data_IF_135012067833
#
_entry.id   IF_135012067833
#
_cell.length_a   1.000
_cell.length_b   1.000
_cell.length_c   1.000
_cell.angle_alpha   90.00
_cell.angle_beta   90.00
_cell.angle_gamma   90.00
#
_symmetry.space_group_name_H-M   'P 1'
#
loop_
_entity.id
_entity.type
_entity.pdbx_description
1 polymer ?
#
# COMPACT_ATOMS: atom_id res chain seq x y z
N UNK A 1 25.14 25.58 -4.70
CA UNK A 1 23.90 25.25 -3.11
C UNK A 1 24.02 23.65 -2.65
N UNK A 2 23.93 23.40 -1.75
CA UNK A 2 23.72 21.99 -1.23
C UNK A 2 22.33 21.44 -1.31
N UNK A 3 21.98 20.85 -2.07
CA UNK A 3 20.69 20.34 -1.96
C UNK A 3 19.80 19.65 -0.53
N UNK A 4 18.99 19.94 0.16
CA UNK A 4 18.33 19.24 0.81
C UNK A 4 18.27 18.04 1.00
N UNK A 5 18.34 17.79 2.89
CA UNK A 5 17.83 16.17 2.48
C UNK A 5 16.19 15.69 2.95
N UNK A 6 15.78 14.99 2.71
CA UNK A 6 14.33 14.58 2.72
C UNK A 6 14.04 13.44 2.67
N UNK A 7 12.59 12.96 2.97
CA UNK A 7 11.92 11.79 2.82
C UNK A 7 11.14 12.14 1.57
N UNK A 8 10.82 11.01 0.52
CA UNK A 8 9.58 10.90 -0.37
C UNK A 8 8.68 9.96 0.01
N UNK A 9 7.75 10.04 0.34
CA UNK A 9 6.72 9.33 0.01
C UNK A 9 5.88 8.75 -1.14
N UNK A 10 5.71 8.05 -1.45
CA UNK A 10 5.43 7.28 -2.42
C UNK A 10 4.33 6.30 -2.56
N UNK A 11 3.55 7.06 -2.78
CA UNK A 11 2.33 6.06 -3.79
C UNK A 11 2.00 6.02 -5.14
N UNK A 12 2.27 4.69 -5.46
CA UNK A 12 1.82 4.11 -6.77
C UNK A 12 1.49 3.04 -7.50
N UNK A 13 0.93 3.11 -8.69
CA UNK A 13 0.51 1.84 -9.45
C UNK A 13 1.28 1.82 -10.64
N UNK A 14 1.60 0.10 -10.86
CA UNK A 14 2.51 -0.05 -12.21
C UNK A 14 2.09 -0.03 -13.22
N UNK A 15 2.48 0.24 -14.43
CA UNK A 15 2.10 0.21 -15.80
C UNK A 15 0.85 -0.72 -16.13
N UNK A 16 -0.43 0.09 -16.60
CA UNK A 16 -1.44 -0.51 -16.63
C UNK A 16 -2.41 0.22 -17.39
N UNK A 17 -3.84 0.24 -16.81
CA UNK A 17 -4.52 1.21 -17.71
C UNK A 17 -5.08 2.30 -16.66
N UNK A 18 -4.99 2.44 -15.15
CA UNK A 18 -4.94 2.97 -14.26
C UNK A 18 -3.70 3.87 -13.65
N UNK A 19 -2.57 3.79 -14.38
CA UNK A 19 -1.36 4.50 -13.79
C UNK A 19 -1.70 5.79 -13.13
N UNK A 20 -1.87 5.78 -11.39
CA UNK A 20 -1.47 7.18 -10.61
C UNK A 20 -0.58 7.10 -9.91
N UNK A 21 -0.22 8.22 -9.51
CA UNK A 21 1.55 8.37 -8.81
C UNK A 21 1.41 9.57 -7.86
N UNK A 22 1.31 9.26 -6.51
CA UNK A 22 1.54 10.58 -5.86
C UNK A 22 3.12 10.61 -5.22
N UNK A 23 3.74 11.19 -5.27
CA UNK A 23 5.16 11.75 -4.22
C UNK A 23 5.41 12.75 -3.24
N UNK A 24 5.58 12.66 -2.28
CA UNK A 24 5.17 14.03 -0.97
C UNK A 24 6.55 14.11 -0.62
N UNK A 25 7.14 15.15 -0.49
CA UNK A 25 8.56 15.41 0.12
C UNK A 25 8.56 16.07 1.41
N UNK A 26 9.04 15.80 2.05
CA UNK A 26 9.00 16.07 3.42
C UNK A 26 10.44 16.22 4.29
N UNK A 27 10.85 17.05 5.17
CA UNK A 27 11.66 17.22 6.08
C UNK A 27 12.08 16.08 7.50
N UNK A 28 11.04 15.42 7.31
CA UNK A 28 10.81 14.79 8.84
C UNK A 28 9.57 13.78 8.75
N UNK A 29 9.94 12.84 9.63
CA UNK A 29 9.02 11.97 9.41
C UNK A 29 7.61 12.17 9.85
N UNK A 30 7.29 13.28 10.87
CA UNK A 30 6.40 13.57 11.49
C UNK A 30 5.63 14.64 10.15
N UNK A 31 6.04 14.88 9.36
CA UNK A 31 5.65 15.46 8.38
C UNK A 31 4.95 14.53 7.22
N UNK A 32 6.13 13.67 7.12
CA UNK A 32 5.58 12.47 6.34
C UNK A 32 4.16 11.91 6.77
N UNK A 33 4.20 11.78 8.05
CA UNK A 33 3.00 10.77 8.92
C UNK A 33 1.53 12.07 8.75
N UNK A 34 1.67 13.33 8.90
CA UNK A 34 0.65 14.43 8.80
C UNK A 34 0.03 14.17 7.13
N UNK A 35 1.00 14.42 6.23
CA UNK A 35 0.55 14.18 4.94
C UNK A 35 -0.06 13.07 4.76
N UNK A 36 0.53 11.75 5.22
CA UNK A 36 -0.04 10.50 4.91
C UNK A 36 -1.63 10.46 5.34
N UNK A 37 -2.10 10.79 6.49
CA UNK A 37 -3.39 11.18 7.58
C UNK A 37 -4.35 12.10 7.17
N UNK A 38 -3.63 13.43 6.39
CA UNK A 38 -4.26 14.08 5.60
C UNK A 38 -4.50 13.80 4.18
N UNK A 39 -4.06 12.95 3.24
CA UNK A 39 -4.58 12.36 2.08
C UNK A 39 -5.23 11.49 2.54
N UNK A 40 -6.28 11.69 1.87
CA UNK A 40 -7.08 10.49 1.49
C UNK A 40 -6.76 9.93 0.10
N UNK A 41 -5.27 9.33 0.55
CA UNK A 41 -4.98 8.62 -0.69
C UNK A 41 -4.78 7.17 -0.67
N UNK A 42 -4.34 6.50 0.17
CA UNK A 42 -4.59 4.97 0.24
C UNK A 42 -5.80 4.87 0.18
N UNK A 43 -5.99 4.51 -1.27
CA UNK A 43 -7.02 3.71 -2.00
C UNK A 43 -6.55 2.71 -1.14
N UNK A 44 -7.56 1.90 -0.71
CA UNK A 44 -7.34 0.28 -0.18
C UNK A 44 -7.56 -0.75 -1.46
N UNK A 45 -8.30 -0.56 -2.44
CA UNK A 45 -8.52 -1.21 -3.64
C UNK A 45 -7.32 -0.86 -4.62
N UNK A 46 -6.53 -0.13 -5.10
CA UNK A 46 -5.25 0.48 -5.44
C UNK A 46 -4.18 -0.40 -4.40
N UNK A 47 -3.85 -0.40 -3.21
CA UNK A 47 -3.08 -0.83 -2.16
C UNK A 47 -3.38 -2.22 -2.11
N UNK A 48 -4.50 -3.17 -1.90
CA UNK A 48 -4.79 -4.50 -1.45
C UNK A 48 -5.11 -4.90 -3.03
N UNK A 49 -5.70 -4.76 -4.14
CA UNK A 49 -5.72 -5.29 -4.84
C UNK A 49 -4.86 -5.18 -6.75
N UNK A 50 -4.42 -4.16 -6.68
CA UNK A 50 -3.21 -3.46 -7.83
C UNK A 50 -2.14 -3.36 -7.14
N UNK A 51 -1.66 -3.92 -5.62
CA UNK A 51 -0.11 -4.21 -5.52
C UNK A 51 0.22 -2.95 -5.80
N UNK A 52 -0.35 -1.58 -5.10
CA UNK A 52 0.95 -0.65 -5.25
C UNK A 52 1.13 -0.51 -4.09
N UNK A 53 2.77 0.18 -5.06
CA UNK A 53 4.07 0.61 -4.47
C UNK A 53 3.61 1.74 -3.22
N UNK A 54 4.20 1.44 -1.90
CA UNK A 54 4.00 2.10 -1.11
C UNK A 54 5.35 2.21 -0.19
N UNK A 55 5.57 2.84 -0.83
CA UNK A 55 7.29 3.08 -0.35
C UNK A 55 7.77 4.78 0.02
N UNK A 56 8.88 4.56 1.36
CA UNK A 56 9.74 5.82 1.94
C UNK A 56 10.87 5.72 1.53
N UNK A 57 11.15 6.54 0.24
CA UNK A 57 12.07 7.04 -0.09
C UNK A 57 13.34 8.14 0.77
N UNK A 58 14.32 7.57 0.69
CA UNK A 58 15.26 8.83 1.55
C UNK A 58 16.32 9.49 0.70
N UNK A 59 16.13 10.67 0.49
CA UNK A 59 17.09 11.42 -0.76
C UNK A 59 17.63 12.02 0.73
N UNK A 60 19.09 12.29 0.30
CA UNK A 60 20.39 12.86 1.07
C UNK A 60 21.28 13.71 0.22
N UNK A 61 20.79 15.02 0.19
CA UNK A 61 21.72 16.43 -0.34
C UNK A 61 21.22 16.06 -2.12
N UNK A 62 19.83 16.01 -2.45
CA UNK A 62 19.23 15.52 -3.89
C UNK A 62 19.73 14.57 -4.53
N UNK A 63 20.11 13.31 -3.21
CA UNK A 63 20.50 12.05 -4.35
C UNK A 63 19.69 10.89 -3.27
N UNK A 64 18.19 10.08 -4.12
CA UNK A 64 17.79 9.16 -3.43
C UNK A 64 18.93 8.09 -3.18
N UNK A 65 19.27 7.67 -1.85
CA UNK A 65 20.44 6.69 -1.43
C UNK A 65 19.36 5.49 -0.90
N UNK A 66 18.25 5.19 -0.36
CA UNK A 66 17.15 4.19 -0.59
C UNK A 66 15.95 4.52 -0.28
N UNK A 67 15.31 3.31 0.21
CA UNK A 67 14.24 3.13 0.70
C UNK A 67 13.31 2.18 1.49
N UNK A 68 12.41 2.23 2.25
CA UNK A 68 11.49 1.53 2.97
C UNK A 68 10.23 1.54 2.79
N UNK A 69 10.15 -0.03 2.34
CA UNK A 69 8.56 -0.74 1.88
C UNK A 69 8.20 -0.56 3.31
N UNK A 70 6.79 0.26 2.90
CA UNK A 70 5.98 0.46 3.92
C UNK A 70 4.98 -0.51 4.21
N UNK A 71 4.60 -1.32 2.94
CA UNK A 71 3.67 -2.29 2.83
C UNK A 71 3.58 -3.40 4.48
N UNK A 72 4.52 -3.81 4.48
CA UNK A 72 4.95 -4.51 6.20
C UNK A 72 4.35 -3.58 7.46
N UNK A 73 4.29 -2.30 7.61
CA UNK A 73 3.53 -1.59 8.27
C UNK A 73 2.01 -1.21 8.03
N UNK A 74 1.46 -1.49 7.31
CA UNK A 74 0.18 -1.05 6.99
C UNK A 74 -0.72 -2.26 8.17
N UNK A 75 -1.56 -1.64 8.57
CA UNK A 75 -2.96 -1.99 9.45
C UNK A 75 -4.16 -1.55 9.38
N UNK A 76 -5.03 -2.49 9.69
CA UNK A 76 -6.46 -2.14 9.53
C UNK A 76 -6.94 -1.66 11.10
N UNK A 77 -8.07 -1.07 10.99
CA UNK A 77 -9.05 -0.55 12.37
C UNK A 77 -9.50 -1.79 12.65
N UNK A 78 -9.28 -2.66 12.21
CA UNK A 78 -9.55 -4.48 13.44
C UNK A 78 -8.52 -5.51 13.54
N UNK A 79 -7.47 -5.46 14.15
CA UNK A 79 -6.31 -5.85 14.42
C UNK A 79 -6.50 -7.58 14.22
N UNK A 80 -7.57 -7.58 14.42
CA UNK A 80 -8.09 -9.47 13.58
C UNK A 80 -7.19 -10.12 12.67
N UNK A 81 -7.74 -8.55 11.21
CA UNK A 81 -7.97 -8.92 10.12
C UNK A 81 -6.19 -8.27 9.73
N UNK A 82 -5.39 -7.78 10.02
CA UNK A 82 -3.93 -7.38 10.03
C UNK A 82 -3.04 -8.62 9.29
N UNK A 83 -3.03 -9.77 9.69
CA UNK A 83 -2.36 -11.31 9.30
C UNK A 83 -3.22 -11.04 7.41
N UNK A 84 -4.55 -10.67 7.44
CA UNK A 84 -4.56 -10.69 6.23
C UNK A 84 -4.34 -10.06 5.47
N UNK A 85 -4.96 -8.69 5.48
CA UNK A 85 -4.22 -7.65 4.86
C UNK A 85 -2.39 -7.83 4.60
N UNK A 86 -1.98 -7.99 5.60
CA UNK A 86 -0.01 -8.38 5.00
C UNK A 86 0.12 -9.56 4.28
N UNK A 87 -0.61 -10.59 3.89
CA UNK A 87 -0.79 -11.38 3.07
C UNK A 87 -1.24 -11.21 1.62
N UNK A 88 -2.12 -10.09 2.06
CA UNK A 88 -2.96 -9.80 0.44
C UNK A 88 -1.55 -8.85 -0.03
N UNK A 89 -1.11 -8.09 0.86
CA UNK A 89 0.17 -6.72 0.54
C UNK A 89 1.31 -7.27 0.18
N UNK A 90 1.79 -8.67 0.43
CA UNK A 90 3.03 -8.99 0.31
C UNK A 90 3.14 -10.00 -0.45
N UNK A 91 2.04 -10.74 -1.17
CA UNK A 91 1.86 -11.57 -1.81
C UNK A 91 2.96 -12.83 -1.84
N UNK A 92 3.48 -13.26 -0.82
CA UNK A 92 4.44 -13.88 -0.70
C UNK A 92 4.78 -15.76 -1.71
N UNK A 93 3.45 -15.66 -2.41
CA UNK A 93 3.38 -17.06 -3.06
C UNK A 93 2.98 -16.48 -4.49
N UNK A 94 2.38 -15.29 -4.69
CA UNK A 94 1.75 -15.00 -5.70
C UNK A 94 0.87 -15.58 -6.23
N UNK A 95 -0.25 -16.19 -5.11
CA UNK A 95 -1.12 -16.68 -5.40
C UNK A 95 -3.08 -16.24 -5.18
N UNK A 96 -2.47 -14.81 -4.60
CA UNK A 96 -3.87 -13.97 -3.99
C UNK A 96 -4.65 -12.97 -5.67
N UNK A 97 -4.22 -13.20 -6.68
CA UNK A 97 -4.49 -13.24 -8.04
C UNK A 97 -5.66 -13.65 -7.89
N UNK A 98 -5.52 -14.95 -8.68
CA UNK A 98 -6.86 -16.04 -8.58
C UNK A 98 -7.42 -15.72 -7.76
N UNK A 99 -7.05 -15.18 -5.86
CA UNK A 99 -8.14 -15.48 -5.18
C UNK A 99 -9.07 -14.31 -5.74
N UNK A 100 -8.30 -13.14 -6.00
CA UNK A 100 -9.31 -11.66 -6.45
C UNK A 100 -9.69 -11.49 -7.10
N UNK A 101 -9.22 -12.21 -8.66
CA UNK A 101 -9.97 -12.72 -10.13
C UNK A 101 -11.62 -13.29 -9.14
N UNK A 102 -11.82 -14.47 -8.71
CA UNK A 102 -12.84 -15.19 -8.43
C UNK A 102 -13.80 -14.49 -7.91
N UNK A 103 -13.73 -13.32 -6.68
CA UNK A 103 -14.29 -12.48 -6.28
C UNK A 103 -14.40 -11.07 -6.78
N UNK A 104 -13.65 -10.68 -7.89
CA UNK A 104 -13.85 -9.66 -8.22
C UNK A 104 -14.94 -9.05 -8.71
N UNK A 105 -15.93 -10.28 -9.14
CA UNK A 105 -17.34 -10.41 -9.93
C UNK A 105 -18.02 -9.89 -8.61
N UNK A 106 -18.31 -10.70 -7.93
CA UNK A 106 -18.88 -10.62 -6.26
C UNK A 106 -19.26 -9.26 -5.65
N UNK A 107 -17.70 -8.62 -5.29
CA UNK A 107 -17.49 -7.46 -4.75
C UNK A 107 -18.01 -6.60 -5.63
N UNK A 108 -17.62 -6.35 -7.46
CA UNK A 108 -18.43 -5.85 -7.90
C UNK A 108 -19.64 -5.24 -7.77
N UNK A 109 -20.72 -6.63 -7.90
CA UNK A 109 -22.31 -6.47 -8.23
C UNK A 109 -22.51 -6.22 -6.77
N UNK A 110 -22.19 -6.10 -5.73
CA UNK A 110 -22.93 -5.43 -4.20
C UNK A 110 -22.47 -4.48 -4.10
N UNK A 111 -21.06 -3.38 -4.47
CA UNK A 111 -20.68 -2.58 -4.37
C UNK A 111 -19.67 -2.43 -3.22
N UNK A 112 -19.26 -3.62 -2.91
CA UNK A 112 -18.38 -3.69 -1.68
C UNK A 112 -16.88 -3.37 -1.81
N UNK A 113 -16.75 -2.20 -1.21
CA UNK A 113 -15.27 -2.20 -1.49
C UNK A 113 -14.13 -3.01 -0.35
N UNK A 114 -12.85 -2.48 -0.56
CA UNK A 114 -12.31 -3.59 -0.26
C UNK A 114 -12.02 -3.65 1.18
N UNK A 115 -11.97 -2.90 2.41
CA UNK A 115 -12.15 -3.28 3.20
C UNK A 115 -13.65 -3.63 3.97
N UNK A 116 -14.57 -3.54 3.26
CA UNK A 116 -15.84 -4.43 3.77
C UNK A 116 -15.63 -6.11 3.30
N UNK A 117 -14.50 -6.59 2.38
CA UNK A 117 -14.85 -7.76 1.87
C UNK A 117 -13.60 -8.12 2.48
N UNK A 118 -12.74 -8.04 3.32
CA UNK A 118 -12.19 -8.47 4.61
C UNK A 118 -12.43 -9.16 5.47
N UNK A 119 -12.87 -9.66 6.03
CA UNK A 119 -13.67 -10.36 6.95
C UNK A 119 -14.13 -11.69 5.22
N UNK A 120 -14.68 -11.89 4.28
CA UNK A 120 -14.92 -13.02 3.43
C UNK A 120 -13.43 -13.57 3.01
N UNK A 121 -12.27 -12.51 2.67
CA UNK A 121 -11.13 -12.80 2.46
C UNK A 121 -10.23 -13.20 3.86
N UNK A 122 -10.75 -13.02 4.49
CA UNK A 122 -9.87 -13.75 5.97
C UNK A 122 -10.20 -15.11 6.16
N UNK A 123 -11.58 -15.31 6.02
CA UNK A 123 -12.38 -16.61 5.91
C UNK A 123 -11.91 -17.50 4.79
N UNK A 124 -11.92 -17.53 3.78
CA UNK A 124 -11.21 -18.04 2.31
C UNK A 124 -9.80 -18.20 2.46
N UNK A 125 -9.20 -17.44 2.99
CA UNK A 125 -8.17 -17.39 2.88
C UNK A 125 -7.48 -18.63 4.24
N UNK A 126 -8.55 -18.75 5.35
CA UNK A 126 -8.29 -19.95 6.32
C UNK A 126 -8.60 -21.28 6.23
N UNK A 127 -9.62 -21.22 5.10
CA UNK A 127 -10.10 -22.82 4.68
C UNK A 127 -9.17 -22.93 3.15
N UNK A 128 -8.62 -22.04 2.31
CA UNK A 128 -7.96 -22.84 1.76
C UNK A 128 -6.59 -23.37 2.40
N UNK A 129 -5.72 -22.43 3.30
CA UNK A 129 -4.79 -23.08 4.26
C UNK A 129 -5.21 -24.46 5.23
N UNK A 130 -6.72 -24.72 5.47
CA UNK A 130 -7.09 -25.74 5.86
C UNK A 130 -6.94 -26.94 4.84
N UNK A 131 -7.39 -26.69 4.00
CA UNK A 131 -7.33 -28.04 2.67
C UNK A 131 -8.27 -28.93 2.68
N UNK A 132 -8.58 -29.80 1.63
CA UNK A 132 -9.39 -30.39 1.42
C UNK A 132 -10.64 -30.32 0.89
N UNK A 133 -11.31 -31.61 0.89
CA UNK A 133 -12.82 -31.35 -0.16
C UNK A 133 -13.78 -30.32 0.77
N UNK A 134 -13.50 -30.57 2.13
CA UNK A 134 -14.54 -30.15 3.18
C UNK A 134 -14.70 -28.19 2.91
N UNK A 135 -12.79 -28.44 2.99
CA UNK A 135 -12.96 -26.91 3.63
C UNK A 135 -13.42 -26.10 1.58
N UNK A 136 -12.83 -26.66 0.63
CA UNK A 136 -13.29 -26.13 -0.89
C UNK A 136 -14.88 -26.28 -0.64
N UNK A 137 -15.41 -27.04 -0.10
CA UNK A 137 -17.20 -26.93 0.09
C UNK A 137 -17.48 -25.63 0.45
N UNK A 138 -17.01 -25.46 1.55
CA UNK A 138 -17.28 -24.34 2.62
C UNK A 138 -16.64 -23.00 2.12
N UNK A 139 -15.66 -23.08 1.53
CA UNK A 139 -14.97 -21.82 0.56
C UNK A 139 -16.21 -21.26 -0.47
N UNK A 140 -16.45 -22.73 -1.32
CA UNK A 140 -17.89 -22.00 -2.60
C UNK A 140 -19.05 -21.81 -1.90
N UNK A 141 -19.50 -22.12 -1.12
CA UNK A 141 -20.69 -21.85 0.06
C UNK A 141 -20.30 -20.11 0.74
N UNK A 142 -19.37 -20.32 1.23
CA UNK A 142 -18.78 -18.33 1.20
C UNK A 142 -18.96 -17.43 0.30
N UNK A 143 -18.38 -17.96 -0.97
CA UNK A 143 -18.30 -17.38 -2.05
C UNK A 143 -19.59 -17.07 -2.72
N UNK A 144 -20.45 -18.23 -2.50
CA UNK A 144 -21.69 -17.85 -3.07
C UNK A 144 -23.10 -17.45 -2.38
N UNK A 145 -22.50 -16.95 -1.30
CA UNK A 145 -23.30 -16.57 -0.05
C UNK A 145 -22.99 -15.10 -0.05
N UNK A 146 -21.55 -14.71 -0.63
CA UNK A 146 -21.10 -13.42 -0.75
C UNK A 146 -21.61 -12.84 -2.26
N UNK A 147 -21.76 -13.41 -3.56
CA UNK A 147 -22.78 -13.27 -4.64
C UNK A 147 -24.00 -13.40 -4.09
N UNK A 148 -24.85 -13.22 -3.15
CA UNK A 148 -26.13 -13.01 -2.76
C UNK A 148 -26.25 -11.77 -2.12
N UNK A 149 -25.34 -11.00 -1.70
CA UNK A 149 -24.73 -9.96 -1.03
C UNK A 149 -25.11 -10.29 0.72
N UNK A 150 -24.89 -11.96 1.11
CA UNK A 150 -24.80 -12.01 1.88
C UNK A 150 -23.03 -12.12 2.93
N UNK A 151 -22.40 -10.89 3.60
CA UNK A 151 -21.09 -11.38 3.95
C UNK A 151 -21.21 -12.31 5.01
N UNK A 152 -20.00 -13.07 4.88
CA UNK A 152 -19.67 -13.71 6.44
C UNK A 152 -18.95 -13.34 7.69
N UNK A 153 -19.49 -12.22 8.40
CA UNK A 153 -19.64 -11.76 8.98
C UNK A 153 -19.07 -12.98 10.52
N UNK A 154 -18.00 -12.49 11.03
CA UNK A 154 -17.84 -13.60 12.25
C UNK A 154 -19.02 -12.54 13.32
N UNK A 155 -19.03 -13.53 14.27
CA UNK A 155 -20.61 -13.02 15.02
C UNK A 155 -19.89 -11.52 15.81
N UNK A 156 -20.51 -10.62 15.74
CA UNK A 156 -20.14 -9.07 16.33
C UNK A 156 -19.06 -8.73 15.23
N UNK A 157 -18.83 -9.06 14.32
CA UNK A 157 -17.59 -8.31 13.75
C UNK A 157 -18.30 -7.46 13.39
N UNK A 158 -17.22 -6.43 13.23
CA UNK A 158 -17.70 -4.66 12.72
C UNK A 158 -16.69 -5.29 10.82
N UNK A 159 -17.22 -3.94 10.20
CA UNK A 159 -16.42 -3.61 8.81
C UNK A 159 -15.06 -2.80 9.13
N UNK A 160 -13.91 -3.42 8.29
CA UNK A 160 -13.22 -2.87 8.43
C UNK A 160 -13.18 -0.96 7.96
N UNK A 161 -12.86 -0.09 8.51
CA UNK A 161 -13.29 1.50 7.85
C UNK A 161 -11.84 2.17 7.61
N UNK A 162 -10.42 1.41 7.42
CA UNK A 162 -9.41 2.01 7.23
C UNK A 162 -8.43 1.42 6.98
N UNK A 163 -7.17 1.76 6.41
CA UNK A 163 -6.24 1.52 6.43
C UNK A 163 -4.89 2.24 7.00
N UNK A 164 -4.09 2.14 7.71
CA UNK A 164 -2.69 2.95 8.17
C UNK A 164 -1.82 2.48 8.61
N UNK A 165 -0.46 3.38 8.41
CA UNK A 165 0.95 2.97 8.92
C UNK A 165 1.13 2.61 10.59
N UNK A 166 1.35 2.17 10.64
CA UNK A 166 2.33 1.65 12.39
C UNK A 166 3.38 2.78 12.30
N UNK A 167 3.28 3.99 12.46
CA UNK A 167 4.13 5.08 12.69
C UNK A 167 5.11 4.89 13.91
N UNK A 168 5.01 3.85 14.59
CA UNK A 168 5.55 3.48 15.57
C UNK A 168 6.96 2.33 15.31
N UNK A 169 6.00 1.79 14.68
CA UNK A 169 7.47 0.75 14.12
C UNK A 169 8.14 1.17 12.70
N UNK A 170 7.76 2.22 11.85
CA UNK A 170 8.49 2.44 10.97
C UNK A 170 9.17 3.98 11.51
N UNK A 171 8.54 4.47 12.49
CA UNK A 171 10.01 5.53 13.24
C UNK A 171 11.34 4.60 13.71
N UNK A 172 11.12 2.65 13.90
CA UNK A 172 12.18 2.63 14.69
C UNK A 172 13.25 2.15 13.23
N UNK A 173 12.77 2.49 12.24
CA UNK A 173 13.50 1.36 10.89
C UNK A 173 13.71 2.72 9.78
N UNK A 174 12.80 3.77 10.08
CA UNK A 174 13.13 4.95 8.79
C UNK A 174 14.65 5.33 8.93
N UNK A 175 15.13 5.78 8.21
CA UNK A 175 16.86 5.91 8.22
C UNK A 175 16.69 7.37 8.34
N UNK A 176 17.72 8.14 9.66
CA UNK A 176 17.94 9.18 10.07
C UNK A 176 18.27 10.27 8.69
N UNK A 177 17.69 11.51 8.45
CA UNK A 177 18.23 12.68 7.16
C UNK A 177 19.31 13.09 8.25
N UNK A 178 20.32 13.33 6.95
CA UNK A 178 21.32 14.35 7.36
C UNK A 178 20.96 16.33 6.88
N UNK A 179 21.33 17.12 7.92
CA UNK A 179 21.39 18.36 7.35
C UNK A 179 21.82 18.91 6.33
N UNK A 180 21.48 19.94 5.92
CA UNK A 180 20.29 20.30 5.96
C UNK A 180 18.66 19.90 5.99
N UNK A 181 17.97 19.84 6.15
CA UNK A 181 16.62 19.20 6.26
C UNK A 181 15.57 20.34 5.40
N UNK A 182 15.01 19.68 4.33
CA UNK A 182 13.82 20.44 3.37
C UNK A 182 12.76 20.86 4.61
N UNK A 183 12.82 22.45 4.77
CA UNK A 183 11.84 23.22 5.42
C UNK A 183 10.88 23.10 4.39
N UNK A 184 11.21 24.36 3.14
CA UNK A 184 10.29 24.42 1.92
C UNK A 184 10.52 24.68 0.30
N UNK A 185 9.60 25.03 -0.26
CA UNK A 185 9.97 24.57 -1.70
C UNK A 185 10.31 23.37 -2.49
N UNK A 186 10.90 23.59 -3.75
CA UNK A 186 10.74 22.55 -4.57
C UNK A 186 12.50 21.74 -4.04
N UNK A 187 12.56 20.14 -4.19
CA UNK A 187 13.39 19.95 -4.20
C UNK A 187 14.08 18.57 -5.16
N UNK A 188 15.04 18.65 -5.96
CA UNK A 188 15.38 17.83 -7.18
C UNK A 188 16.04 16.68 -6.52
N UNK A 189 15.97 15.35 -7.09
CA UNK A 189 16.54 14.11 -6.44
C UNK A 189 16.76 13.63 -7.70
N UNK A 190 18.28 12.84 -7.82
CA UNK A 190 18.54 11.60 -8.12
C UNK A 190 18.58 10.44 -7.51
N UNK A 191 18.27 9.37 -8.43
CA UNK A 191 18.30 8.32 -8.14
C UNK A 191 19.60 7.36 -8.20
N UNK A 192 20.10 6.80 -6.86
CA UNK A 192 21.51 6.52 -6.80
C UNK A 192 21.68 5.55 -7.26
N UNK A 193 22.84 4.69 -8.36
CA UNK A 193 22.96 3.50 -9.10
C UNK A 193 22.76 2.19 -8.05
N UNK A 194 22.74 2.58 -6.99
CA UNK A 194 22.91 1.02 -6.13
C UNK A 194 21.16 0.78 -5.91
N UNK A 195 20.01 1.92 -5.88
CA UNK A 195 18.57 2.07 -5.14
C UNK A 195 18.12 0.92 -5.92
N UNK A 196 17.51 -0.44 -5.31
CA UNK A 196 16.47 -1.26 -6.11
C UNK A 196 15.65 -0.45 -7.03
N UNK A 197 15.29 -0.69 -8.46
CA UNK A 197 14.42 0.02 -9.28
C UNK A 197 13.17 -0.91 -8.99
N UNK A 198 12.17 -0.59 -8.57
CA UNK A 198 10.90 -1.25 -8.45
C UNK A 198 10.26 -0.83 -9.42
N UNK A 199 9.59 -1.57 -11.02
CA UNK A 199 8.62 -1.62 -11.67
C UNK A 199 7.53 -0.56 -11.99
N UNK A 200 7.18 -0.75 -10.61
CA UNK A 200 6.27 -0.10 -10.58
C UNK A 200 6.16 1.63 -9.54
N UNK A 201 7.42 1.65 -9.49
CA UNK A 201 7.92 2.93 -8.62
C UNK A 201 8.06 4.40 -9.80
N UNK A 202 7.52 5.17 -9.57
CA UNK A 202 7.40 6.47 -10.34
C UNK A 202 8.90 6.67 -10.30
N UNK A 203 9.82 6.83 -9.28
CA UNK A 203 11.34 6.99 -9.94
C UNK A 203 12.25 5.95 -10.33
N UNK A 204 11.09 5.15 -10.81
CA UNK A 204 12.32 4.22 -11.78
C UNK A 204 11.37 4.66 -13.41
N UNK A 205 10.64 4.88 -13.35
CA UNK A 205 9.45 4.80 -14.80
C UNK A 205 10.18 5.93 -15.62
N UNK A 206 11.32 6.51 -15.85
CA UNK A 206 11.46 7.77 -16.76
C UNK A 206 13.21 8.22 -17.20
N UNK A 207 13.24 8.54 -18.58
CA UNK A 207 14.25 8.83 -18.68
C UNK A 207 15.19 9.90 -17.99
N UNK A 208 16.30 9.61 -17.50
CA UNK A 208 17.75 10.48 -16.87
C UNK A 208 17.65 10.99 -15.76
N UNK A 209 17.19 10.60 -14.37
CA UNK A 209 17.78 11.27 -13.30
C UNK A 209 17.14 12.16 -12.58
N UNK A 210 16.41 12.63 -12.73
CA UNK A 210 15.63 14.47 -12.15
C UNK A 210 14.20 13.85 -11.66
N UNK A 211 14.20 13.74 -10.78
CA UNK A 211 12.53 14.07 -10.25
C UNK A 211 12.28 15.35 -9.55
N UNK A 212 11.56 16.12 -9.86
CA UNK A 212 11.15 17.27 -8.99
C UNK A 212 10.02 16.98 -8.11
N UNK A 213 10.11 16.56 -7.17
CA UNK A 213 9.01 16.90 -5.84
C UNK A 213 8.48 17.90 -5.33
N UNK A 214 7.65 18.75 -6.04
CA UNK A 214 7.11 19.77 -6.23
C UNK A 214 5.70 19.42 -5.23
N UNK A 215 4.95 19.91 -4.12
CA UNK A 215 3.53 20.27 -2.92
C UNK A 215 2.79 19.73 -4.37
N UNK A 216 1.94 18.63 -4.18
CA UNK A 216 1.11 18.16 -4.95
C UNK A 216 0.07 18.87 -6.01
N UNK A 217 -0.28 17.79 -7.05
CA UNK A 217 -1.02 17.77 -8.38
C UNK A 217 -0.23 17.96 -9.53
N UNK A 218 0.18 16.53 -10.09
CA UNK A 218 0.38 16.12 -11.22
C UNK A 218 -1.17 15.84 -11.79
N UNK A 219 -1.62 16.29 -12.17
CA UNK A 219 -3.03 16.32 -13.03
C UNK A 219 -2.34 16.23 -14.57
#
# INVERSE_FOLDING_TARGET
MTQPSCYLLEFSVGSGGARKGDIYAAGTLADVRRAFEEADHLDPYLLLWYGACLRLWVARHGTVTGGVDLRPYVRCTDPAYDATVRRLLLDPDGTNGDLLDDLDGALSEHGWDMLAALPLLDRVLALRDRGGPAAEAEERLAVAAAETGDLPLPAGGRPVAGLWLDWAALGRRAPALEVPLLTEGPVSVALARGVPRDPDSYLCAGVAGELVAGANHLE
#
